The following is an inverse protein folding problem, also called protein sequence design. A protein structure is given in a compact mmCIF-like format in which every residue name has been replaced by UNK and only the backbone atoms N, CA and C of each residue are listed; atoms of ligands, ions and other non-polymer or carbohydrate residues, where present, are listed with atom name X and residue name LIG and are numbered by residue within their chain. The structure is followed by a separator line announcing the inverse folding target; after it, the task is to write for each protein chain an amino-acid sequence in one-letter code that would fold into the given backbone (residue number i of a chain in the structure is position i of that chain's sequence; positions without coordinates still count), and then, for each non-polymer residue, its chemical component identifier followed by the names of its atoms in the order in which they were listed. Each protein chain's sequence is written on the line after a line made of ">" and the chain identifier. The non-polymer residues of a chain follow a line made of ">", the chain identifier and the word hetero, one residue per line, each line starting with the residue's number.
data_IF_338655983879
#
_entry.id   IF_338655983879
#
_cell.length_a   1.000
_cell.length_b   1.000
_cell.length_c   1.000
_cell.angle_alpha   90.00
_cell.angle_beta   90.00
_cell.angle_gamma   90.00
#
_symmetry.space_group_name_H-M   'P 1'
#
loop_
_entity.id
_entity.type
_entity.pdbx_description
1 polymer ?
#
# COMPACT_ATOMS: atom_id res chain seq x y z
N UNK A 1 83.37 83.03 -41.64
CA UNK A 1 83.22 83.22 -40.48
C UNK A 1 82.89 81.71 -40.04
N UNK A 2 83.69 80.89 -39.24
CA UNK A 2 83.45 79.38 -38.43
C UNK A 2 82.87 80.04 -36.90
N UNK A 3 81.70 79.27 -37.40
CA UNK A 3 80.39 79.91 -35.87
C UNK A 3 81.00 78.55 -34.64
N UNK A 4 81.60 79.20 -33.95
CA UNK A 4 81.83 78.74 -32.18
C UNK A 4 80.73 77.47 -31.65
N UNK A 5 80.62 76.15 -31.90
CA UNK A 5 79.79 75.41 -31.45
C UNK A 5 80.24 75.41 -29.79
N UNK A 6 79.30 76.51 -29.03
CA UNK A 6 79.48 75.87 -27.71
C UNK A 6 79.34 74.89 -26.78
N UNK A 7 80.40 74.21 -26.63
CA UNK A 7 79.89 73.06 -26.22
C UNK A 7 80.18 72.74 -24.79
N UNK A 8 79.12 73.06 -24.09
CA UNK A 8 78.37 73.06 -22.84
C UNK A 8 79.37 71.78 -21.77
N UNK A 9 80.11 72.32 -20.98
CA UNK A 9 80.63 71.52 -19.97
C UNK A 9 79.95 70.52 -19.32
N UNK A 10 80.40 69.25 -19.18
CA UNK A 10 79.62 67.87 -18.09
C UNK A 10 79.13 68.59 -17.02
N UNK A 11 80.02 69.56 -16.20
CA UNK A 11 79.42 69.65 -14.81
C UNK A 11 78.19 70.99 -15.07
N UNK A 12 78.12 71.50 -16.06
CA UNK A 12 76.36 72.34 -16.09
C UNK A 12 75.34 71.29 -16.40
N UNK A 13 75.91 70.18 -17.15
CA UNK A 13 74.61 68.85 -17.93
C UNK A 13 74.65 68.55 -16.45
N UNK A 14 75.53 67.96 -15.85
CA UNK A 14 75.10 67.28 -14.43
C UNK A 14 73.95 68.09 -13.54
N UNK A 15 74.37 69.48 -13.12
CA UNK A 15 73.33 70.22 -12.22
C UNK A 15 72.57 70.20 -13.04
N UNK A 16 71.92 70.54 -14.63
CA UNK A 16 70.55 70.86 -14.87
C UNK A 16 70.03 69.57 -14.69
N UNK A 17 70.84 68.61 -14.57
CA UNK A 17 69.95 66.87 -14.87
C UNK A 17 69.78 66.75 -13.73
N UNK A 18 70.55 67.05 -11.95
CA UNK A 18 70.40 66.95 -11.21
C UNK A 18 69.37 67.80 -10.60
N UNK A 19 69.16 69.15 -10.56
CA UNK A 19 67.64 70.08 -10.79
C UNK A 19 66.53 69.71 -11.18
N UNK A 20 66.53 69.43 -12.43
CA UNK A 20 65.09 68.76 -13.47
C UNK A 20 64.91 67.60 -12.46
N UNK A 21 66.09 66.36 -12.20
CA UNK A 21 65.05 64.69 -11.74
C UNK A 21 64.52 65.43 -10.02
N UNK A 22 65.40 66.46 -9.37
CA UNK A 22 64.40 67.26 -8.22
C UNK A 22 63.07 67.39 -8.29
N UNK A 23 62.79 68.24 -9.36
CA UNK A 23 61.51 68.82 -9.39
C UNK A 23 60.53 68.02 -10.04
N UNK A 24 61.00 66.72 -10.53
CA UNK A 24 60.48 65.45 -11.09
C UNK A 24 59.84 64.39 -9.84
N UNK A 25 60.93 64.37 -9.15
CA UNK A 25 60.94 63.59 -7.47
C UNK A 25 59.49 64.77 -6.86
N UNK A 26 59.58 65.71 -6.95
CA UNK A 26 58.61 66.62 -6.23
C UNK A 26 56.99 66.38 -6.53
N UNK A 27 57.29 66.84 -7.85
CA UNK A 27 55.77 66.52 -8.79
C UNK A 27 55.67 64.78 -8.24
N UNK A 28 56.17 63.98 -8.70
CA UNK A 28 55.53 62.50 -8.29
C UNK A 28 55.09 62.43 -6.89
N UNK A 29 55.72 63.41 -5.51
CA UNK A 29 55.03 63.18 -4.66
C UNK A 29 54.03 63.75 -4.29
N UNK A 30 53.61 65.22 -4.91
CA UNK A 30 52.51 65.71 -4.60
C UNK A 30 51.05 65.00 -5.89
N UNK A 31 51.74 64.33 -6.88
CA UNK A 31 50.73 63.45 -7.73
C UNK A 31 49.99 62.28 -6.46
N UNK A 32 51.14 61.76 -5.93
CA UNK A 32 50.92 60.39 -4.95
C UNK A 32 49.85 61.01 -3.92
N UNK A 33 50.30 62.09 -3.44
CA UNK A 33 49.26 63.24 -2.25
C UNK A 33 47.98 63.18 -3.05
N UNK A 34 47.87 63.64 -3.67
CA UNK A 34 46.63 63.91 -4.69
C UNK A 34 45.87 62.65 -4.92
N UNK A 35 46.25 61.89 -5.42
CA UNK A 35 45.59 60.05 -5.46
C UNK A 35 44.97 59.67 -4.29
N UNK A 36 46.37 60.20 -3.22
CA UNK A 36 45.61 59.92 -1.83
C UNK A 36 44.35 60.32 -1.37
N UNK A 37 44.71 61.93 -1.64
CA UNK A 37 43.83 62.45 -1.37
C UNK A 37 42.32 62.44 -1.78
N UNK A 38 42.06 62.43 -3.11
CA UNK A 38 41.39 61.73 -4.23
C UNK A 38 40.50 60.29 -3.89
N UNK A 39 41.38 59.23 -3.16
CA UNK A 39 40.55 57.84 -2.81
C UNK A 39 40.48 58.32 -1.35
N UNK A 40 40.73 58.85 -0.61
CA UNK A 40 39.73 59.18 0.62
C UNK A 40 38.74 60.41 0.48
N UNK A 41 38.74 61.15 -0.27
CA UNK A 41 37.37 61.74 -0.49
C UNK A 41 35.68 60.84 -0.97
N UNK A 42 36.85 59.98 -2.20
CA UNK A 42 35.83 58.83 -2.96
C UNK A 42 35.27 58.43 -1.96
N UNK A 43 35.79 57.52 -0.91
CA UNK A 43 35.92 56.99 0.19
C UNK A 43 34.83 57.53 1.30
N UNK A 44 35.08 58.14 1.72
CA UNK A 44 33.96 59.35 2.72
C UNK A 44 33.11 59.27 2.14
N UNK A 45 32.87 60.19 0.58
CA UNK A 45 31.73 60.33 0.03
C UNK A 45 30.64 58.59 -0.18
N UNK A 46 31.64 57.90 -0.24
CA UNK A 46 31.05 57.07 -0.27
C UNK A 46 30.59 56.03 0.70
N UNK A 47 30.54 56.50 1.90
CA UNK A 47 30.39 55.90 2.91
C UNK A 47 29.28 57.20 3.49
N UNK A 48 29.31 58.61 3.69
CA UNK A 48 28.52 59.29 4.10
C UNK A 48 27.48 58.82 2.86
N UNK A 49 27.17 58.03 2.06
CA UNK A 49 26.43 58.41 1.10
C UNK A 49 25.46 56.87 1.08
N UNK A 50 26.22 55.79 1.67
CA UNK A 50 26.12 54.42 2.38
C UNK A 50 25.26 54.91 3.90
N UNK A 51 25.75 55.34 4.36
CA UNK A 51 24.83 55.80 5.86
C UNK A 51 23.39 56.82 5.24
N UNK A 52 23.26 57.73 4.79
CA UNK A 52 22.64 59.14 4.16
C UNK A 52 21.91 59.71 5.35
N UNK A 53 21.27 60.71 5.61
CA UNK A 53 20.93 61.66 6.72
C UNK A 53 20.38 61.05 7.64
N UNK A 54 20.51 61.72 8.84
CA UNK A 54 19.95 61.21 10.10
C UNK A 54 19.05 60.24 10.31
N UNK A 55 17.89 61.18 9.37
CA UNK A 55 16.62 60.47 9.25
C UNK A 55 16.09 59.17 8.42
N UNK A 56 17.16 59.22 7.64
CA UNK A 56 16.63 57.95 6.75
C UNK A 56 17.28 56.61 6.93
N UNK A 57 16.50 55.79 6.59
CA UNK A 57 17.05 54.24 7.06
C UNK A 57 18.21 54.02 5.63
N UNK A 58 19.33 53.09 6.51
CA UNK A 58 20.83 52.99 5.70
C UNK A 58 20.45 52.16 4.35
N UNK A 59 20.49 52.62 3.23
CA UNK A 59 19.95 51.71 1.96
C UNK A 59 21.29 50.86 1.65
N UNK A 60 20.83 49.43 2.12
CA UNK A 60 21.55 48.55 1.47
C UNK A 60 21.38 48.05 -0.09
N UNK A 61 22.81 48.69 -0.14
CA UNK A 61 22.49 48.72 -1.93
C UNK A 61 23.03 47.29 -2.40
N UNK A 62 23.47 46.33 -1.77
CA UNK A 62 23.73 44.84 -1.86
C UNK A 62 22.33 44.34 -1.87
N UNK A 63 21.40 45.13 -1.29
CA UNK A 63 20.07 44.29 -1.21
C UNK A 63 19.57 43.61 -2.23
N UNK A 64 19.14 43.83 -3.09
CA UNK A 64 19.30 43.09 -4.50
C UNK A 64 19.92 42.23 -4.93
N UNK A 65 21.35 42.05 -4.55
CA UNK A 65 22.01 41.01 -4.94
C UNK A 65 21.81 39.48 -4.03
N UNK A 66 21.92 40.07 -2.54
CA UNK A 66 21.11 39.40 -1.74
C UNK A 66 20.16 38.71 -2.27
N UNK A 67 18.81 39.59 -2.40
CA UNK A 67 17.26 38.60 -2.94
C UNK A 67 17.71 38.02 -4.06
N UNK A 68 18.70 38.15 -4.53
CA UNK A 68 19.04 37.25 -6.16
C UNK A 68 19.67 36.06 -5.63
N UNK A 69 20.41 35.80 -4.90
CA UNK A 69 21.40 35.16 -4.46
C UNK A 69 20.06 34.10 -3.63
N UNK A 70 19.31 34.69 -2.52
CA UNK A 70 18.34 33.90 -2.10
C UNK A 70 17.52 33.45 -3.03
N UNK A 71 16.83 33.76 -3.83
CA UNK A 71 15.63 33.26 -4.72
C UNK A 71 16.48 32.14 -5.30
N UNK A 72 17.90 32.18 -5.52
CA UNK A 72 18.47 31.28 -6.06
C UNK A 72 18.83 29.79 -5.69
N UNK A 73 19.24 30.34 -4.09
CA UNK A 73 19.38 29.10 -3.21
C UNK A 73 17.64 28.34 -3.13
N UNK A 74 16.61 29.11 -2.83
CA UNK A 74 15.20 28.33 -2.80
C UNK A 74 14.95 27.60 -3.70
N UNK A 75 15.23 28.02 -4.92
CA UNK A 75 14.83 27.34 -6.21
C UNK A 75 15.94 25.71 -6.29
N UNK A 76 17.15 25.97 -5.78
CA UNK A 76 18.06 24.69 -5.44
C UNK A 76 17.44 23.85 -4.30
N UNK A 77 16.81 24.36 -3.31
CA UNK A 77 16.15 23.45 -1.96
C UNK A 77 14.86 23.46 -2.56
N UNK A 78 13.99 23.66 -3.31
CA UNK A 78 12.81 23.74 -4.16
C UNK A 78 12.90 22.31 -4.69
N UNK A 79 14.15 22.26 -5.77
CA UNK A 79 14.47 20.91 -6.27
C UNK A 79 15.16 19.60 -5.63
N UNK A 80 15.63 20.13 -4.85
CA UNK A 80 15.88 19.32 -4.32
C UNK A 80 14.85 18.49 -2.79
N UNK A 81 13.83 19.57 -2.42
CA UNK A 81 12.49 18.48 -1.93
C UNK A 81 12.37 18.12 -2.59
N UNK A 82 11.58 18.11 -3.95
CA UNK A 82 11.04 17.74 -4.73
C UNK A 82 11.30 16.28 -5.46
N UNK A 83 12.82 15.98 -5.45
CA UNK A 83 13.52 14.97 -5.61
C UNK A 83 13.93 13.90 -4.13
N UNK A 84 13.59 15.01 -3.31
CA UNK A 84 13.54 13.89 -1.92
C UNK A 84 12.64 13.20 -2.12
N UNK A 85 10.83 14.03 -2.13
CA UNK A 85 9.55 13.49 -2.20
C UNK A 85 9.26 12.64 -3.02
N UNK A 86 10.08 12.37 -4.11
CA UNK A 86 9.88 11.76 -5.41
C UNK A 86 10.58 10.37 -5.07
N UNK A 87 11.59 10.26 -4.19
CA UNK A 87 12.20 8.82 -3.90
C UNK A 87 11.15 8.48 -2.59
N UNK A 88 10.49 8.94 -1.58
CA UNK A 88 10.23 8.70 -0.74
C UNK A 88 8.97 8.34 -1.39
N UNK A 89 7.94 8.65 -2.74
CA UNK A 89 7.02 7.80 -2.71
C UNK A 89 7.12 6.82 -3.96
N UNK A 90 8.29 6.92 -4.71
CA UNK A 90 8.66 5.13 -5.04
C UNK A 90 9.38 4.16 -3.76
N UNK A 91 10.03 4.71 -2.92
CA UNK A 91 9.86 3.99 -1.56
C UNK A 91 8.19 3.29 -1.10
N UNK A 92 7.63 4.24 -1.10
CA UNK A 92 6.25 3.67 -0.49
C UNK A 92 5.56 2.94 -1.59
N UNK A 93 5.33 3.42 -2.95
CA UNK A 93 4.97 2.28 -3.86
C UNK A 93 5.70 1.27 -3.71
N UNK A 94 7.10 0.92 -3.96
CA UNK A 94 7.55 -0.59 -3.45
C UNK A 94 7.27 -1.08 -2.39
N UNK A 95 6.97 -1.01 -1.19
CA UNK A 95 6.82 -1.32 -0.20
C UNK A 95 5.16 -1.87 0.22
N UNK A 96 4.33 -0.91 -0.63
CA UNK A 96 2.94 -1.27 -0.80
C UNK A 96 2.76 -2.82 -1.99
N UNK A 97 3.72 -2.18 -2.81
CA UNK A 97 4.03 -3.32 -3.59
C UNK A 97 4.69 -4.74 -2.89
N UNK A 98 5.46 -4.83 -2.16
CA UNK A 98 5.68 -5.68 -1.23
C UNK A 98 4.69 -6.49 -0.48
N UNK A 99 3.88 -6.01 0.34
CA UNK A 99 2.67 -5.96 1.58
C UNK A 99 1.98 -6.88 0.50
N UNK A 100 1.45 -6.57 -0.65
CA UNK A 100 0.77 -7.17 -1.63
C UNK A 100 0.91 -8.36 -1.91
N UNK A 101 2.44 -8.66 -2.48
CA UNK A 101 3.11 -9.62 -2.77
C UNK A 101 3.38 -10.71 -1.30
N UNK A 102 3.42 -10.14 -0.18
CA UNK A 102 3.71 -10.85 0.82
C UNK A 102 2.14 -11.86 1.29
N UNK A 103 1.07 -10.61 1.20
CA UNK A 103 -0.23 -10.94 1.14
C UNK A 103 -0.33 -12.31 0.41
N UNK A 104 -0.38 -12.17 -0.96
CA UNK A 104 -0.99 -12.81 -1.89
C UNK A 104 -0.07 -14.77 -1.78
N UNK A 105 1.68 -14.29 -1.04
CA UNK A 105 1.98 -15.64 -0.59
C UNK A 105 2.01 -16.37 0.03
N UNK A 106 1.62 -15.58 1.50
CA UNK A 106 0.43 -15.99 2.16
C UNK A 106 -0.50 -16.59 2.29
N UNK A 107 -1.28 -15.94 1.51
CA UNK A 107 -2.35 -16.90 0.58
C UNK A 107 -2.40 -18.51 -0.25
N UNK A 108 -1.57 -18.18 -0.73
CA UNK A 108 -1.16 -18.92 -1.50
C UNK A 108 -0.42 -20.49 -0.69
N UNK A 109 0.20 -20.06 0.34
CA UNK A 109 0.57 -20.95 1.33
C UNK A 109 -0.43 -22.05 1.94
N UNK A 110 -1.28 -20.99 2.51
CA UNK A 110 -2.58 -21.41 2.93
C UNK A 110 -3.74 -22.02 1.69
N UNK A 111 -3.56 -21.93 0.84
CA UNK A 111 -4.31 -22.46 -0.27
C UNK A 111 -3.37 -24.13 -0.75
N UNK A 112 -2.34 -24.02 -0.83
CA UNK A 112 -1.57 -25.43 -0.75
C UNK A 112 -2.27 -26.40 0.37
N UNK A 113 -1.91 -25.48 1.18
CA UNK A 113 -2.08 -26.14 3.18
C UNK A 113 -3.55 -27.09 2.81
N UNK A 114 -4.52 -25.85 2.79
CA UNK A 114 -5.71 -26.66 2.58
C UNK A 114 -6.23 -27.76 1.72
N UNK A 115 -5.42 -27.51 0.48
CA UNK A 115 -5.40 -28.55 -0.48
C UNK A 115 -4.85 -29.94 -0.43
N UNK A 116 -3.46 -29.99 0.58
CA UNK A 116 -3.13 -30.79 1.06
C UNK A 116 -3.98 -31.62 2.40
N UNK A 117 -4.23 -30.75 3.03
CA UNK A 117 -5.45 -30.83 4.25
C UNK A 117 -6.70 -31.82 4.00
N UNK A 118 -7.09 -31.56 2.27
CA UNK A 118 -8.14 -32.29 1.83
C UNK A 118 -7.83 -33.67 1.21
N UNK A 119 -6.42 -33.42 0.72
CA UNK A 119 -6.18 -34.77 -0.11
C UNK A 119 -5.77 -35.85 1.19
N UNK A 120 -5.62 -35.45 2.39
CA UNK A 120 -4.47 -36.33 3.11
C UNK A 120 -6.21 -36.65 4.14
N UNK A 121 -7.22 -36.01 3.62
CA UNK A 121 -8.56 -36.19 3.96
C UNK A 121 -9.49 -37.31 3.15
N UNK A 122 -9.59 -37.32 2.25
CA UNK A 122 -9.53 -38.08 1.19
C UNK A 122 -8.83 -39.46 1.26
N UNK A 123 -7.68 -39.96 1.26
CA UNK A 123 -6.98 -40.67 1.33
C UNK A 123 -7.45 -41.09 2.79
N UNK A 124 -7.82 -40.96 4.24
CA UNK A 124 -7.88 -41.55 5.47
C UNK A 124 -9.40 -41.81 5.10
N UNK A 125 -10.14 -41.37 4.01
CA UNK A 125 -11.53 -41.47 3.99
C UNK A 125 -11.78 -43.08 3.45
N UNK A 126 -10.89 -43.10 2.23
CA UNK A 126 -10.81 -44.16 1.44
C UNK A 126 -9.74 -45.07 2.28
N UNK A 127 -8.89 -45.41 3.13
CA UNK A 127 -8.03 -45.92 3.97
C UNK A 127 -9.71 -46.75 4.90
N UNK A 128 -10.33 -46.08 5.86
CA UNK A 128 -11.21 -46.76 6.19
C UNK A 128 -12.42 -46.91 5.89
N UNK A 129 -13.10 -46.56 4.46
CA UNK A 129 -13.81 -47.17 3.58
C UNK A 129 -13.26 -48.33 2.93
N UNK A 130 -11.92 -48.77 3.09
CA UNK A 130 -11.65 -50.29 3.26
C UNK A 130 -11.77 -51.12 3.76
N UNK A 131 -10.91 -50.33 5.51
CA UNK A 131 -11.22 -51.28 6.68
C UNK A 131 -12.84 -51.65 6.99
N UNK A 132 -13.79 -51.21 6.54
CA UNK A 132 -15.25 -51.30 6.53
C UNK A 132 -15.77 -52.32 6.09
N UNK A 133 -15.32 -52.26 5.06
CA UNK A 133 -15.50 -53.36 3.63
C UNK A 133 -14.86 -54.59 3.95
N UNK A 134 -13.73 -54.15 4.85
CA UNK A 134 -12.88 -55.86 4.83
C UNK A 134 -13.63 -56.40 5.98
N UNK A 135 -13.91 -55.52 7.17
CA UNK A 135 -15.16 -56.34 8.06
C UNK A 135 -16.16 -56.85 7.75
N UNK A 136 -16.45 -56.33 7.18
CA UNK A 136 -18.62 -56.20 5.95
C UNK A 136 -18.09 -57.86 5.50
N UNK A 137 -17.13 -57.90 4.62
CA UNK A 137 -16.68 -59.35 4.18
C UNK A 137 -16.29 -60.38 4.60
N UNK A 138 -15.33 -59.80 6.16
CA UNK A 138 -15.33 -61.32 7.72
C UNK A 138 -16.35 -61.69 8.23
N UNK A 139 -17.48 -59.99 8.09
CA UNK A 139 -18.76 -61.12 8.60
C UNK A 139 -19.48 -61.48 7.98
N UNK A 140 -19.47 -61.51 6.46
CA UNK A 140 -20.34 -61.95 5.64
C UNK A 140 -19.89 -63.38 5.36
N UNK A 141 -18.23 -64.18 5.58
CA UNK A 141 -17.88 -65.25 6.04
C UNK A 141 -18.01 -65.71 7.14
N UNK A 142 -18.08 -65.44 8.49
CA UNK A 142 -17.94 -65.93 9.32
C UNK A 142 -20.00 -66.43 9.40
N UNK A 143 -21.14 -65.22 9.10
CA UNK A 143 -22.28 -65.86 9.03
C UNK A 143 -22.42 -67.03 7.86
N UNK A 144 -21.46 -67.16 7.03
CA UNK A 144 -21.26 -68.61 6.08
C UNK A 144 -21.12 -69.66 6.55
N UNK A 145 -20.27 -69.61 7.81
CA UNK A 145 -19.46 -70.54 8.52
C UNK A 145 -20.58 -70.86 9.55
N UNK A 146 -21.20 -69.84 10.34
CA UNK A 146 -22.08 -70.05 11.12
C UNK A 146 -23.31 -70.90 10.64
N UNK A 147 -23.92 -70.87 9.15
CA UNK A 147 -24.69 -70.74 8.46
C UNK A 147 -24.33 -73.08 8.02
N UNK A 148 -23.09 -73.36 8.02
CA UNK A 148 -22.60 -74.51 7.66
C UNK A 148 -22.72 -75.13 8.86
N UNK A 149 -22.23 -74.21 9.86
CA UNK A 149 -22.20 -75.15 11.42
C UNK A 149 -23.77 -75.20 11.79
N UNK A 150 -24.76 -75.03 11.77
CA UNK A 150 -26.24 -74.86 12.17
C UNK A 150 -26.95 -76.12 11.33
N UNK A 151 -26.55 -76.21 9.75
CA UNK A 151 -26.57 -77.34 9.02
C UNK A 151 -26.10 -78.63 9.78
N UNK A 152 -24.85 -78.55 9.98
CA UNK A 152 -24.36 -79.75 11.31
C UNK A 152 -24.70 -80.01 12.22
N UNK A 153 -24.60 -79.42 12.89
CA UNK A 153 -25.55 -79.41 14.25
C UNK A 153 -26.91 -80.12 14.22
N UNK A 154 -27.71 -79.36 13.42
CA UNK A 154 -29.80 -79.70 12.93
C UNK A 154 -29.24 -81.23 12.39
N UNK A 155 -28.61 -81.32 11.29
CA UNK A 155 -28.00 -82.78 11.45
C UNK A 155 -27.82 -83.93 12.04
N UNK A 156 -27.23 -83.70 12.94
CA UNK A 156 -26.61 -84.24 14.72
C UNK A 156 -27.95 -84.27 15.37
N UNK A 157 -28.43 -83.29 15.35
CA UNK A 157 -29.86 -83.25 16.01
C UNK A 157 -30.68 -83.96 15.38
N UNK A 158 -31.31 -83.98 14.10
CA UNK A 158 -31.78 -84.83 13.33
C UNK A 158 -31.84 -86.08 13.40
N UNK A 159 -30.55 -86.37 13.92
CA UNK A 159 -30.06 -87.92 13.31
C UNK A 159 -30.50 -88.53 15.24
N UNK A 160 -30.45 -88.05 16.08
CA UNK A 160 -30.77 -87.85 17.83
C UNK A 160 -32.08 -87.97 17.38
N UNK A 161 -32.95 -87.15 16.73
CA UNK A 161 -34.29 -86.62 17.11
C UNK A 161 -34.99 -88.11 16.04
N UNK A 162 -34.71 -88.60 14.66
CA UNK A 162 -35.16 -89.58 13.81
C UNK A 162 -34.70 -90.96 15.34
N UNK A 163 -33.51 -91.50 15.88
CA UNK A 163 -33.26 -92.11 16.57
C UNK A 163 -34.29 -92.45 17.67
N UNK A 164 -34.99 -91.08 18.10
CA UNK A 164 -35.74 -90.89 19.02
C UNK A 164 -37.20 -91.10 18.71
N UNK A 165 -37.30 -90.45 17.80
CA UNK A 165 -38.90 -90.78 17.07
C UNK A 165 -38.83 -92.58 16.55
N UNK A 166 -37.74 -92.57 16.25
CA UNK A 166 -37.76 -93.72 15.70
C UNK A 166 -38.09 -94.93 16.95
N UNK A 167 -37.54 -94.81 18.21
CA UNK A 167 -37.83 -95.24 19.35
C UNK A 167 -39.66 -95.06 19.42
N UNK A 168 -40.20 -93.65 19.31
CA UNK A 168 -41.54 -93.52 19.65
C UNK A 168 -42.32 -94.23 18.75
N UNK A 169 -42.05 -94.66 17.66
CA UNK A 169 -42.98 -94.64 16.13
C UNK A 169 -43.26 -96.47 16.55
N UNK A 170 -42.22 -97.02 17.04
CA UNK A 170 -42.75 -98.57 17.80
C UNK A 170 -43.06 -98.76 19.00
N UNK A 171 -43.84 -97.76 19.27
CA UNK A 171 -44.42 -97.67 20.11
C UNK A 171 -45.81 -97.19 20.84
N UNK A 172 -46.51 -97.12 19.63
CA UNK A 172 -47.51 -95.84 18.98
C UNK A 172 -48.58 -96.36 18.15
N UNK A 173 -48.57 -97.53 17.27
CA UNK A 173 -48.90 -98.18 16.88
C UNK A 173 -50.05 -99.06 17.13
N UNK A 174 -51.09 -98.23 18.03
CA UNK A 174 -52.16 -99.08 18.87
C UNK A 174 -53.33 -97.72 18.50
N UNK A 175 -54.55 -97.46 18.39
CA UNK A 175 -55.48 -96.83 18.31
C UNK A 175 -55.40 -95.28 17.88
N UNK A 176 -56.00 -94.89 16.88
CA UNK A 176 -57.28 -94.20 16.95
C UNK A 176 -57.50 -92.93 17.36
N UNK A 177 -57.37 -92.28 16.35
CA UNK A 177 -58.48 -90.71 16.32
C UNK A 177 -57.53 -89.79 16.85
N UNK A 178 -57.70 -88.56 16.47
CA UNK A 178 -58.67 -87.33 16.84
C UNK A 178 -57.80 -85.79 15.70
N UNK A 179 -58.80 -85.58 14.64
CA UNK A 179 -59.00 -83.98 14.24
C UNK A 179 -58.79 -83.35 15.32
N UNK A 180 -57.65 -81.78 14.87
CA UNK A 180 -58.60 -81.29 13.99
C UNK A 180 -57.72 -79.92 14.60
N UNK A 181 -57.85 -78.91 13.54
CA UNK A 181 -57.77 -77.25 13.69
C UNK A 181 -56.49 -76.38 14.50
N UNK A 182 -56.55 -75.59 13.05
CA UNK A 182 -56.81 -74.12 13.15
C UNK A 182 -55.54 -73.40 14.03
N UNK A 183 -55.17 -72.14 13.07
CA UNK A 183 -54.92 -70.54 12.55
C UNK A 183 -54.21 -70.06 12.13
N UNK A 184 -54.48 -69.38 10.86
CA UNK A 184 -55.16 -68.33 10.78
C UNK A 184 -54.30 -66.68 11.02
N UNK A 185 -54.36 -66.19 9.86
CA UNK A 185 -53.59 -64.61 10.15
C UNK A 185 -52.68 -64.07 9.92
N UNK A 186 -52.16 -62.97 9.73
CA UNK A 186 -52.29 -61.56 8.61
C UNK A 186 -51.70 -61.24 7.78
N UNK A 187 -51.66 -60.95 6.82
CA UNK A 187 -51.76 -59.31 5.95
C UNK A 187 -51.76 -58.30 6.80
N UNK A 188 -50.87 -56.85 7.21
CA UNK A 188 -50.69 -55.75 6.18
C UNK A 188 -49.35 -55.24 5.73
N UNK A 189 -49.47 -54.59 4.56
CA UNK A 189 -49.91 -53.41 3.75
C UNK A 189 -49.33 -51.41 5.05
N UNK A 190 -49.01 -50.92 3.66
CA UNK A 190 -48.68 -49.91 3.62
C UNK A 190 -47.90 -48.68 3.96
N UNK A 191 -47.14 -48.09 3.50
CA UNK A 191 -47.51 -46.98 2.32
C UNK A 191 -47.10 -45.49 2.73
N UNK A 192 -47.12 -44.94 2.05
CA UNK A 192 -46.76 -43.34 1.86
C UNK A 192 -45.56 -42.65 2.26
N UNK A 193 -44.90 -41.59 1.55
CA UNK A 193 -44.68 -40.59 0.63
C UNK A 193 -44.31 -39.21 2.05
N UNK A 194 -43.86 -38.27 1.95
CA UNK A 194 -43.47 -37.16 0.17
C UNK A 194 -42.90 -36.15 0.72
N UNK A 195 -42.53 -35.66 -0.19
CA UNK A 195 -42.09 -34.06 -0.26
C UNK A 195 -40.12 -33.89 -0.90
N UNK A 196 -40.51 -33.56 -2.29
CA UNK A 196 -40.87 -32.43 -3.19
C UNK A 196 -39.60 -31.22 -2.85
N UNK A 197 -39.71 -30.19 -3.85
CA UNK A 197 -39.22 -29.01 -4.08
C UNK A 197 -37.47 -29.38 -3.91
N UNK A 198 -37.26 -28.97 -5.53
CA UNK A 198 -37.02 -27.78 -6.30
C UNK A 198 -36.07 -26.56 -6.47
N UNK A 199 -34.85 -26.58 -6.45
CA UNK A 199 -34.38 -25.05 -6.55
C UNK A 199 -33.46 -25.41 -7.94
N UNK A 200 -33.72 -25.10 -9.14
CA UNK A 200 -33.48 -23.58 -9.54
C UNK A 200 -31.77 -22.94 -9.68
N UNK A 201 -31.16 -23.12 -10.52
CA UNK A 201 -30.01 -22.51 -10.67
C UNK A 201 -30.34 -21.18 -11.16
N UNK A 202 -29.95 -20.42 -10.08
CA UNK A 202 -29.80 -18.74 -10.29
C UNK A 202 -28.30 -18.73 -10.27
N UNK A 203 -28.06 -18.17 -11.60
CA UNK A 203 -26.62 -16.85 -11.72
C UNK A 203 -26.60 -16.04 -10.83
N UNK A 204 -25.41 -16.02 -10.16
CA UNK A 204 -24.98 -15.53 -9.21
C UNK A 204 -24.63 -13.66 -9.38
N UNK A 205 -25.21 -12.83 -9.06
CA UNK A 205 -24.85 -11.45 -8.93
C UNK A 205 -23.38 -10.44 -9.93
N UNK A 206 -22.46 -11.35 -10.04
CA UNK A 206 -21.16 -10.99 -10.29
C UNK A 206 -21.00 -10.36 -11.34
N UNK A 207 -21.66 -10.48 -12.72
CA UNK A 207 -21.58 -9.88 -14.06
C UNK A 207 -22.15 -8.35 -13.84
N UNK A 208 -23.01 -7.74 -12.79
CA UNK A 208 -23.74 -6.92 -13.20
C UNK A 208 -22.94 -5.69 -12.86
N UNK A 209 -21.59 -6.27 -11.92
CA UNK A 209 -20.98 -4.74 -11.53
C UNK A 209 -19.65 -4.68 -12.72
N UNK A 210 -19.36 -5.50 -13.26
CA UNK A 210 -18.69 -5.53 -14.73
C UNK A 210 -19.03 -4.87 -15.75
N UNK A 211 -20.59 -5.00 -16.01
CA UNK A 211 -20.74 -4.30 -17.03
C UNK A 211 -20.87 -2.35 -16.85
N UNK A 212 -21.84 -2.22 -15.76
CA UNK A 212 -21.59 -0.82 -14.88
C UNK A 212 -20.05 -0.31 -14.97
N UNK A 213 -18.81 -0.59 -14.92
CA UNK A 213 -17.41 -0.47 -14.59
C UNK A 213 -17.42 -0.46 -16.12
N UNK A 214 -17.69 -0.81 -17.32
CA UNK A 214 -17.37 -1.03 -18.81
C UNK A 214 -18.17 0.21 -18.90
N UNK A 215 -18.81 0.38 -18.91
CA UNK A 215 -19.85 1.34 -19.27
C UNK A 215 -19.73 2.69 -18.71
N UNK A 216 -19.58 2.82 -17.72
CA UNK A 216 -18.76 4.19 -16.74
C UNK A 216 -17.29 4.90 -17.85
N UNK A 217 -16.76 3.60 -17.87
CA UNK A 217 -14.97 3.78 -18.28
C UNK A 217 -15.29 4.37 -19.54
N UNK A 218 -16.05 3.25 -20.62
CA UNK A 218 -16.50 4.58 -22.04
C UNK A 218 -17.63 5.53 -22.25
N UNK A 219 -17.88 5.82 -20.99
CA UNK A 219 -18.45 7.55 -21.17
C UNK A 219 -17.74 8.47 -20.67
N UNK A 220 -16.61 8.09 -19.53
CA UNK A 220 -15.30 8.80 -19.22
C UNK A 220 -14.84 9.23 -20.73
N UNK A 221 -14.36 7.71 -21.71
CA UNK A 221 -13.48 7.93 -22.92
C UNK A 221 -14.04 8.64 -23.60
N UNK A 222 -15.46 8.66 -23.88
CA UNK A 222 -16.54 9.96 -24.54
C UNK A 222 -16.22 11.63 -24.11
N UNK A 223 -15.92 12.27 -23.23
CA UNK A 223 -15.66 13.49 -23.05
C UNK A 223 -14.26 13.60 -23.09
N UNK A 224 -14.67 14.86 -24.19
CA UNK A 224 -13.15 15.35 -24.98
C UNK A 224 -12.05 15.46 -23.97
N UNK A 225 -11.18 15.02 -24.13
CA UNK A 225 -9.47 14.84 -23.33
C UNK A 225 -9.81 16.92 -22.81
N UNK A 226 -9.65 17.91 -23.36
CA UNK A 226 -10.16 19.27 -23.54
C UNK A 226 -11.12 19.77 -22.39
N UNK A 227 -12.10 18.88 -22.16
CA UNK A 227 -13.00 18.76 -20.71
C UNK A 227 -12.65 18.14 -19.52
N UNK A 228 -11.84 16.83 -20.00
CA UNK A 228 -11.07 16.25 -18.77
C UNK A 228 -10.14 17.35 -18.48
N UNK A 229 -9.37 17.73 -18.32
CA UNK A 229 -8.52 18.96 -18.42
C UNK A 229 -9.20 19.87 -17.95
N UNK A 230 -10.44 20.46 -17.74
CA UNK A 230 -10.67 21.98 -17.10
C UNK A 230 -11.50 21.24 -16.52
N UNK A 231 -11.99 20.04 -15.90
CA UNK A 231 -12.94 19.39 -15.15
C UNK A 231 -11.87 19.29 -13.84
N UNK A 232 -10.60 18.51 -14.26
CA UNK A 232 -9.47 18.53 -13.31
C UNK A 232 -8.67 20.02 -12.63
N UNK A 233 -8.85 20.93 -13.38
CA UNK A 233 -8.92 22.28 -13.45
C UNK A 233 -9.96 23.21 -12.37
N UNK A 234 -11.09 22.77 -12.54
CA UNK A 234 -11.95 23.57 -11.42
C UNK A 234 -12.26 22.82 -10.24
N UNK A 235 -11.69 21.64 -10.37
CA UNK A 235 -11.55 20.75 -8.72
C UNK A 235 -10.63 21.01 -8.43
N UNK A 236 -9.11 21.33 -8.88
CA UNK A 236 -8.42 21.77 -7.93
C UNK A 236 -8.31 23.08 -7.68
N UNK A 237 -8.94 24.15 -8.49
CA UNK A 237 -9.16 25.48 -7.79
C UNK A 237 -10.62 25.22 -6.78
N UNK A 238 -11.53 24.61 -7.18
CA UNK A 238 -12.57 24.07 -5.65
C UNK A 238 -11.56 24.19 -4.54
N UNK A 239 -11.17 23.13 -4.68
CA UNK A 239 -9.98 22.88 -3.21
C UNK A 239 -8.82 23.78 -2.48
N UNK A 240 -8.75 24.42 -3.38
CA UNK A 240 -7.63 25.34 -3.22
C UNK A 240 -8.52 26.41 -2.15
N UNK A 241 -10.05 26.92 -2.95
CA UNK A 241 -10.86 27.91 -2.59
C UNK A 241 -11.05 26.77 -0.79
N UNK A 242 -11.81 25.74 -0.68
CA UNK A 242 -12.49 25.19 0.21
C UNK A 242 -10.46 25.20 1.21
N UNK A 243 -9.72 25.11 0.99
CA UNK A 243 -9.14 25.35 1.96
C UNK A 243 -8.53 26.45 2.57
N UNK A 244 -8.56 27.84 1.59
CA UNK A 244 -8.71 28.95 2.29
C UNK A 244 -9.87 29.17 3.29
N UNK A 245 -11.28 28.62 2.84
CA UNK A 245 -12.35 29.12 3.51
C UNK A 245 -12.06 28.16 4.94
N UNK A 246 -11.42 27.05 5.09
CA UNK A 246 -11.47 26.54 6.31
C UNK A 246 -10.23 27.00 6.83
N UNK A 247 -9.16 27.19 6.53
CA UNK A 247 -8.36 28.48 7.20
C UNK A 247 -8.83 30.02 7.52
N UNK A 248 -9.74 30.41 7.29
CA UNK A 248 -10.36 31.61 7.89
C UNK A 248 -11.22 31.31 8.75
N UNK A 249 -12.13 30.24 9.00
CA UNK A 249 -12.42 29.46 10.01
C UNK A 249 -12.27 29.24 10.83
N UNK A 250 -11.13 28.99 11.10
CA UNK A 250 -9.69 28.68 11.98
C UNK A 250 -9.17 29.53 12.50
N UNK A 251 -9.03 31.31 11.76
CA UNK A 251 -8.79 32.10 12.37
C UNK A 251 -9.60 33.08 12.82
N UNK A 252 -11.32 32.81 12.45
CA UNK A 252 -12.09 33.22 13.13
C UNK A 252 -12.27 32.76 14.48
N UNK A 253 -12.22 31.13 14.51
CA UNK A 253 -12.22 30.68 15.74
C UNK A 253 -11.27 30.90 16.69
N UNK A 254 -9.60 31.32 16.02
CA UNK A 254 -9.08 31.91 17.10
C UNK A 254 -9.12 33.13 17.70
N UNK A 255 -10.05 33.86 16.95
CA UNK A 255 -9.62 35.32 17.50
C UNK A 255 -11.36 35.67 18.40
N UNK A 256 -12.36 34.40 18.52
CA UNK A 256 -13.53 34.18 19.33
C UNK A 256 -12.74 33.66 20.63
N UNK A 257 -12.09 32.78 20.09
CA UNK A 257 -11.11 32.32 21.86
C UNK A 257 -10.45 33.65 22.67
N UNK A 258 -10.05 34.19 22.21
CA UNK A 258 -9.48 35.55 22.67
C UNK A 258 -10.13 36.45 22.98
N UNK A 259 -11.08 36.88 22.59
CA UNK A 259 -12.47 37.96 22.69
C UNK A 259 -12.81 37.27 24.43
N UNK A 260 -12.99 36.17 24.74
CA UNK A 260 -13.52 35.33 25.57
C UNK A 260 -12.88 35.16 26.56
N UNK A 261 -11.26 35.51 26.34
CA UNK A 261 -10.23 35.47 28.05
C UNK A 261 -10.29 36.60 28.35
N UNK A 262 -10.37 37.61 27.99
CA UNK A 262 -10.42 38.70 28.33
C UNK A 262 -11.56 39.40 29.43
N UNK A 263 -12.91 38.83 29.13
CA UNK A 263 -13.92 38.95 29.81
C UNK A 263 -14.44 38.41 31.17
N UNK A 264 -13.64 37.77 31.68
CA UNK A 264 -13.57 37.09 32.94
C UNK A 264 -12.96 37.14 33.92
N UNK A 265 -11.66 38.59 33.55
CA UNK A 265 -11.10 39.42 34.67
C UNK A 265 -11.13 40.34 35.34
N UNK A 266 -12.50 40.94 35.60
CA UNK A 266 -12.74 42.22 36.12
C UNK A 266 -14.40 42.13 36.73
N UNK A 267 -14.31 41.59 37.87
CA UNK A 267 -15.50 41.67 38.87
C UNK A 267 -15.27 40.34 40.04
#
# INVERSE_FOLDING_TARGET
>A
MTVQVISCSDQSKSKISASLTKIWEERLKQKRLQEKCCLFWARTIAEAAKIGSLDQEELEWDSYEKMKADMVSDQIKLKEEKARAKEIAKLRAENVAKDKAEKVAKLAEQRKLRKEKAEARKLEALSRKKSVERKKRELSKGLKLKAILTKVILKNDICLVKSFILTIFLFSKSDGNVLILILKFHHPKRQLETLQTEIVAKPGPDLKLDIELIKNERMQRRISLADQIRAVKNKKAEFAVQKVRANALLDSAYEQREGDHWFHGIY
#
